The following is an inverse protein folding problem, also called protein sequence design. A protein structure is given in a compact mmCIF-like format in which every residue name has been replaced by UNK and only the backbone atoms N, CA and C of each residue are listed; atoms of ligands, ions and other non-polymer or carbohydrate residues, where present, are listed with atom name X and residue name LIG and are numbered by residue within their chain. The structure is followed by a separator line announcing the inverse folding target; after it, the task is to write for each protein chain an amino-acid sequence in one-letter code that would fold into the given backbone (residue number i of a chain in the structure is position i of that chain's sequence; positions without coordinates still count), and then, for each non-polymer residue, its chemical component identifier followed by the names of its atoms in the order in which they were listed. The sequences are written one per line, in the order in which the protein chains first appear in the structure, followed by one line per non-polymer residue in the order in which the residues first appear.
data_IF_387434278475
#
_entry.id   IF_387434278475
#
_cell.length_a   1.000
_cell.length_b   1.000
_cell.length_c   1.000
_cell.angle_alpha   90.00
_cell.angle_beta   90.00
_cell.angle_gamma   90.00
#
_symmetry.space_group_name_H-M   'P 1'
#
loop_
_entity.id
_entity.type
_entity.pdbx_description
1 polymer ?
#
# COMPACT_ATOMS: atom_id res chain seq x y z
N UNK A 1 29.84 31.81 45.96
CA UNK A 1 31.37 31.55 45.34
C UNK A 1 30.22 31.19 43.85
N UNK A 2 30.08 32.49 43.21
CA UNK A 2 30.65 33.10 42.17
C UNK A 2 31.14 33.03 41.27
N UNK A 3 30.60 33.16 39.88
CA UNK A 3 30.31 32.89 38.46
C UNK A 3 31.77 33.01 37.84
N UNK A 4 31.94 32.42 36.23
CA UNK A 4 31.80 33.17 34.95
C UNK A 4 30.41 32.05 34.40
N UNK A 5 29.96 32.30 33.45
CA UNK A 5 29.53 33.06 32.14
C UNK A 5 30.45 32.95 31.34
N UNK A 6 30.27 32.32 30.06
CA UNK A 6 30.51 32.94 28.69
C UNK A 6 29.45 32.61 28.01
N UNK A 7 28.70 33.73 27.62
CA UNK A 7 29.53 34.72 26.49
C UNK A 7 29.67 34.04 25.24
N UNK A 8 28.20 34.53 23.95
CA UNK A 8 28.31 34.26 23.01
C UNK A 8 29.77 34.84 21.65
N UNK A 9 29.60 34.48 20.52
CA UNK A 9 29.36 35.61 19.73
C UNK A 9 28.15 35.09 18.67
N UNK A 10 26.90 35.36 18.44
CA UNK A 10 26.69 36.63 17.62
C UNK A 10 27.66 37.29 16.03
N UNK A 11 27.05 37.14 15.09
CA UNK A 11 26.94 37.28 13.87
C UNK A 11 27.45 36.46 12.46
N UNK A 12 26.57 36.32 11.48
CA UNK A 12 26.46 36.34 10.04
C UNK A 12 25.23 36.33 9.58
N UNK A 13 24.47 37.34 9.21
CA UNK A 13 24.23 37.48 8.04
C UNK A 13 23.39 36.88 7.17
N UNK A 14 22.06 37.04 6.55
CA UNK A 14 21.32 37.45 5.71
C UNK A 14 22.11 37.27 3.92
N UNK A 15 21.80 36.26 3.35
CA UNK A 15 21.35 36.27 1.82
C UNK A 15 20.17 35.60 1.29
N UNK A 16 19.59 36.87 0.57
CA UNK A 16 17.97 36.71 0.32
C UNK A 16 18.60 36.40 -1.37
N UNK A 17 17.39 35.33 -1.68
CA UNK A 17 17.40 35.20 -3.05
C UNK A 17 18.32 34.72 -4.28
N UNK A 18 18.34 33.82 -4.73
CA UNK A 18 18.10 33.61 -5.82
C UNK A 18 16.80 32.63 -5.80
N UNK A 19 15.76 33.04 -7.27
CA UNK A 19 15.20 32.13 -7.86
C UNK A 19 15.21 31.47 -8.56
N UNK A 20 15.76 30.41 -8.80
CA UNK A 20 16.58 29.58 -9.71
C UNK A 20 15.62 28.80 -9.45
N UNK A 21 14.64 28.52 -10.85
CA UNK A 21 13.86 27.38 -11.42
C UNK A 21 15.09 26.87 -12.06
N UNK A 22 15.12 26.19 -11.25
CA UNK A 22 16.26 24.62 -12.11
C UNK A 22 15.17 23.35 -12.00
N UNK A 23 14.02 23.48 -13.62
CA UNK A 23 13.57 22.50 -13.82
C UNK A 23 14.55 21.10 -13.72
N UNK A 24 14.28 20.06 -13.69
CA UNK A 24 14.74 18.40 -13.82
C UNK A 24 15.60 18.01 -12.76
N UNK A 25 14.87 17.43 -11.56
CA UNK A 25 15.22 16.37 -10.51
C UNK A 25 13.87 16.85 -10.04
N UNK A 26 13.31 15.24 -10.48
CA UNK A 26 12.11 14.33 -9.82
C UNK A 26 10.84 13.95 -10.62
N UNK A 27 11.19 13.50 -11.61
CA UNK A 27 10.21 12.84 -12.89
C UNK A 27 10.52 11.81 -13.09
N UNK A 28 11.36 11.00 -11.85
CA UNK A 28 11.23 9.32 -12.07
C UNK A 28 10.30 9.04 -11.87
N UNK A 29 8.86 9.31 -13.01
CA UNK A 29 7.76 8.31 -12.74
C UNK A 29 8.16 7.00 -12.64
N UNK A 30 8.30 6.25 -11.45
CA UNK A 30 8.43 4.61 -11.55
C UNK A 30 7.52 4.18 -11.86
N UNK A 31 7.08 4.23 -13.14
CA UNK A 31 5.81 3.78 -13.93
C UNK A 31 6.30 3.17 -14.87
N UNK A 32 7.33 2.00 -15.26
CA UNK A 32 7.80 1.59 -16.79
C UNK A 32 7.11 1.21 -17.54
N UNK A 33 7.87 0.93 -18.99
CA UNK A 33 6.73 1.24 -20.17
C UNK A 33 6.14 -0.49 -19.95
N UNK A 34 5.03 -0.48 -19.59
CA UNK A 34 4.31 -1.88 -19.21
C UNK A 34 3.34 -1.50 -18.37
N UNK A 35 1.68 -0.75 -18.94
CA UNK A 35 1.12 -0.08 -18.70
C UNK A 35 1.11 0.41 -16.62
N UNK A 36 1.83 1.26 -16.54
CA UNK A 36 1.53 1.78 -14.96
C UNK A 36 1.83 3.47 -15.21
N UNK A 37 0.80 3.87 -14.38
CA UNK A 37 0.92 5.31 -13.54
C UNK A 37 0.68 5.95 -14.47
N UNK A 38 -0.30 6.86 -15.62
CA UNK A 38 -0.71 8.41 -15.61
C UNK A 38 -1.68 8.77 -15.00
N UNK A 39 -2.59 7.88 -14.48
CA UNK A 39 -4.02 8.05 -14.09
C UNK A 39 -4.32 6.46 -13.35
N UNK A 40 -3.63 5.67 -13.07
CA UNK A 40 -4.16 4.38 -13.11
C UNK A 40 -4.03 3.87 -11.56
N UNK A 41 -5.11 3.55 -10.89
CA UNK A 41 -5.57 2.94 -10.01
C UNK A 41 -4.32 1.54 -10.08
N UNK A 42 -3.21 1.23 -9.29
CA UNK A 42 -3.28 -0.07 -9.11
C UNK A 42 -3.95 -0.70 -8.38
N UNK A 43 -4.79 -1.77 -9.45
CA UNK A 43 -5.71 -2.49 -8.91
C UNK A 43 -5.04 -4.05 -8.59
N UNK A 44 -6.19 -4.56 -7.73
CA UNK A 44 -5.51 -6.28 -7.77
C UNK A 44 -6.45 -6.97 -8.56
N UNK A 45 -6.41 -8.17 -9.23
CA UNK A 45 -7.32 -8.30 -10.34
C UNK A 45 -7.80 -9.40 -9.38
N UNK A 46 -9.08 -9.78 -9.49
CA UNK A 46 -10.02 -10.71 -9.12
C UNK A 46 -9.23 -12.01 -8.92
N UNK A 47 -9.59 -12.61 -7.83
CA UNK A 47 -9.06 -14.35 -7.76
C UNK A 47 -9.88 -14.74 -8.71
N UNK A 48 -8.82 -15.45 -9.29
CA UNK A 48 -9.39 -16.84 -10.69
C UNK A 48 -10.27 -18.21 -9.85
N UNK A 49 -11.02 -18.25 -10.77
CA UNK A 49 -12.08 -19.63 -10.52
C UNK A 49 -10.90 -20.72 -9.50
N UNK A 50 -9.32 -21.37 -10.21
CA UNK A 50 -8.91 -21.91 -9.64
C UNK A 50 -8.45 -21.41 -8.26
N UNK A 51 -7.94 -20.35 -8.02
CA UNK A 51 -7.91 -19.61 -6.76
C UNK A 51 -8.65 -20.06 -5.66
N UNK A 52 -10.18 -19.81 -5.77
CA UNK A 52 -11.10 -19.73 -5.24
C UNK A 52 -11.74 -21.05 -5.11
N UNK A 53 -11.38 -22.55 -5.50
CA UNK A 53 -12.18 -23.37 -5.48
C UNK A 53 -11.89 -24.26 -4.22
N UNK A 54 -12.79 -24.82 -3.41
CA UNK A 54 -12.78 -25.34 -2.29
C UNK A 54 -13.83 -26.15 -1.85
N UNK A 55 -13.04 -27.50 -0.76
CA UNK A 55 -13.96 -28.60 -0.23
C UNK A 55 -14.26 -27.69 1.51
N UNK A 56 -13.88 -26.97 2.04
CA UNK A 56 -13.63 -26.90 3.43
C UNK A 56 -13.98 -25.50 3.87
N UNK A 57 -13.99 -24.94 4.41
CA UNK A 57 -13.68 -23.52 5.02
C UNK A 57 -12.35 -23.41 5.33
N UNK A 58 -11.71 -24.59 5.92
CA UNK A 58 -10.22 -24.30 6.12
C UNK A 58 -9.40 -23.86 5.20
N UNK A 59 -9.78 -24.21 4.15
CA UNK A 59 -8.98 -24.19 2.56
C UNK A 59 -8.68 -22.53 1.99
N UNK A 60 -10.05 -21.70 2.95
CA UNK A 60 -10.27 -20.46 2.28
C UNK A 60 -9.47 -19.77 3.67
N UNK A 61 -9.05 -18.58 3.27
CA UNK A 61 -8.55 -17.22 3.37
C UNK A 61 -9.12 -16.14 2.73
N UNK A 62 -9.01 -15.03 3.64
CA UNK A 62 -8.80 -13.74 3.34
C UNK A 62 -8.28 -12.91 2.68
N UNK A 63 -8.15 -12.24 1.83
CA UNK A 63 -6.91 -11.20 0.84
C UNK A 63 -7.68 -10.26 0.45
N UNK A 64 -6.91 -8.91 0.25
CA UNK A 64 -6.96 -7.92 -0.73
C UNK A 64 -7.07 -8.12 -2.22
N UNK A 65 -8.33 -8.14 -2.50
CA UNK A 65 -8.49 -7.35 -3.48
C UNK A 65 -9.29 -6.39 -3.79
N UNK A 66 -8.96 -5.09 -5.14
CA UNK A 66 -9.19 -4.27 -5.53
C UNK A 66 -8.39 -3.03 -5.44
N UNK A 67 -8.06 -2.03 -5.20
CA UNK A 67 -7.28 -0.47 -5.12
C UNK A 67 -5.82 -1.33 -4.48
N UNK A 68 -4.77 -1.44 -4.02
CA UNK A 68 -3.51 -1.76 -3.62
C UNK A 68 -2.55 -0.56 -2.99
N UNK A 69 -2.87 1.14 -4.03
CA UNK A 69 -2.81 2.36 -3.48
C UNK A 69 -4.14 3.10 -2.65
N UNK A 70 -4.99 2.07 -2.27
CA UNK A 70 -6.01 2.74 -1.33
C UNK A 70 -5.33 2.28 -0.16
N UNK A 71 -5.95 4.23 0.31
CA UNK A 71 -5.26 4.50 1.89
C UNK A 71 -6.12 2.92 2.72
N UNK A 72 -6.89 2.69 2.73
CA UNK A 72 -8.04 1.30 3.18
C UNK A 72 -7.52 0.29 2.45
N UNK A 73 -6.55 -1.01 3.05
CA UNK A 73 -6.55 -2.58 3.04
C UNK A 73 -7.26 -2.57 3.62
N UNK A 74 -8.83 -3.12 3.44
CA UNK A 74 -9.58 -4.59 3.84
C UNK A 74 -9.69 -5.69 3.16
N UNK A 75 -9.77 -6.60 3.90
CA UNK A 75 -10.16 -7.78 3.36
C UNK A 75 -11.45 -7.88 2.62
N UNK A 76 -11.65 -8.16 1.29
CA UNK A 76 -12.90 -7.93 0.67
C UNK A 76 -12.80 -8.56 -0.47
N UNK A 77 -11.87 -9.94 -0.72
CA UNK A 77 -11.94 -11.54 -1.18
C UNK A 77 -11.51 -12.76 -0.50
N UNK A 78 -12.17 -13.38 -1.18
CA UNK A 78 -11.45 -14.89 -0.01
C UNK A 78 -10.38 -15.79 -1.57
N UNK A 79 -9.48 -16.34 -0.94
CA UNK A 79 -8.79 -17.36 -1.95
C UNK A 79 -8.42 -18.91 -0.96
N UNK A 80 -8.10 -19.91 -1.81
CA UNK A 80 -7.33 -20.81 -1.28
C UNK A 80 -6.38 -20.26 -0.30
N UNK A 81 -6.12 -21.23 0.89
CA UNK A 81 -5.16 -20.79 1.50
C UNK A 81 -3.72 -21.12 1.13
N UNK A 82 -3.30 -22.17 -0.06
CA UNK A 82 -1.94 -22.05 -0.54
C UNK A 82 -1.84 -20.88 -1.79
N UNK A 83 -2.79 -20.35 -2.39
CA UNK A 83 -3.13 -19.54 -3.21
C UNK A 83 -2.60 -18.38 -2.60
N UNK A 84 -2.55 -17.96 -1.14
CA UNK A 84 -2.36 -16.64 -0.71
C UNK A 84 -1.36 -15.95 -0.86
N UNK A 85 -0.14 -16.77 -0.84
CA UNK A 85 1.01 -16.01 -0.47
C UNK A 85 1.20 -15.68 -1.71
N UNK A 86 0.96 -16.18 -3.29
CA UNK A 86 1.26 -15.61 -4.36
C UNK A 86 0.29 -14.29 -4.53
N UNK A 87 -1.02 -14.54 -3.94
CA UNK A 87 -2.08 -13.63 -4.32
C UNK A 87 -1.22 -11.80 -3.10
N UNK A 88 -1.00 -12.30 -2.36
CA UNK A 88 0.01 -11.53 -1.39
C UNK A 88 0.99 -10.85 -2.01
N UNK A 89 1.59 -11.42 -2.26
CA UNK A 89 3.20 -10.69 -3.44
C UNK A 89 2.54 -10.23 -4.52
N UNK A 90 1.44 -10.47 -5.86
CA UNK A 90 0.96 -9.66 -6.61
C UNK A 90 0.49 -7.97 -5.40
N UNK A 91 0.03 -8.15 -5.01
CA UNK A 91 -0.41 -7.09 -3.79
C UNK A 91 0.65 -6.33 -3.56
N UNK A 92 1.59 -6.75 -2.65
CA UNK A 92 2.29 -6.35 -2.18
C UNK A 92 3.79 -5.43 -3.55
N UNK A 93 3.70 -6.20 -4.57
CA UNK A 93 4.39 -5.25 -6.14
C UNK A 93 3.52 -4.57 -6.31
N UNK A 94 2.21 -4.58 -6.20
CA UNK A 94 1.25 -3.10 -6.69
C UNK A 94 1.34 -2.12 -5.97
N UNK A 95 1.30 -2.53 -4.28
CA UNK A 95 1.53 -1.58 -3.74
C UNK A 95 2.73 -0.99 -3.54
N UNK A 96 3.92 -1.57 -3.73
CA UNK A 96 4.94 -0.84 -3.83
C UNK A 96 5.25 0.18 -4.79
N UNK A 97 4.32 0.22 -6.11
CA UNK A 97 4.17 1.56 -7.05
C UNK A 97 3.34 2.41 -6.66
N UNK A 98 2.70 2.33 -5.98
CA UNK A 98 1.80 3.33 -5.32
C UNK A 98 2.77 5.01 -4.70
N UNK A 99 4.15 4.63 -4.41
CA UNK A 99 4.30 6.18 -4.09
C UNK A 99 4.76 6.34 -2.54
N UNK A 100 5.28 6.99 -1.84
CA UNK A 100 5.10 7.06 -0.37
C UNK A 100 4.09 6.80 0.42
N UNK A 101 3.74 6.09 0.82
CA UNK A 101 2.88 6.05 2.23
C UNK A 101 1.18 5.53 2.23
N UNK A 102 1.13 4.49 1.04
CA UNK A 102 -0.27 3.61 0.88
C UNK A 102 -0.40 3.70 2.54
N UNK A 103 -1.36 3.06 3.28
CA UNK A 103 -1.84 2.75 4.26
C UNK A 103 -1.27 3.06 5.97
N UNK A 104 -1.23 4.29 6.22
CA UNK A 104 -1.16 5.24 7.77
C UNK A 104 -2.36 4.70 8.33
N UNK A 105 -3.38 4.70 7.58
CA UNK A 105 -4.94 4.98 8.61
C UNK A 105 -6.25 4.41 8.25
N UNK A 106 -6.10 3.05 8.12
CA UNK A 106 -7.46 2.05 8.36
C UNK A 106 -7.21 0.64 8.98
N UNK A 107 -7.02 1.01 10.49
CA UNK A 107 -7.35 0.21 11.17
C UNK A 107 -8.58 -0.25 12.03
N UNK A 108 -9.70 0.79 11.98
CA UNK A 108 -10.61 1.15 12.61
C UNK A 108 -11.77 0.31 11.59
N UNK A 109 -11.78 -0.21 10.49
CA UNK A 109 -13.12 -0.08 10.30
C UNK A 109 -13.21 -1.45 9.39
N UNK A 110 -11.80 -2.29 9.32
CA UNK A 110 -11.61 -4.00 8.72
C UNK A 110 -12.70 -4.27 9.73
N UNK A 111 -14.06 -4.74 9.36
CA UNK A 111 -14.39 -5.96 10.15
C UNK A 111 -13.79 -7.23 9.80
N UNK A 112 -13.19 -7.79 10.53
CA UNK A 112 -12.32 -9.47 10.41
C UNK A 112 -13.21 -9.92 9.39
N UNK A 113 -12.89 -9.96 7.96
CA UNK A 113 -14.30 -10.81 7.01
C UNK A 113 -13.68 -12.16 7.19
N UNK A 114 -14.25 -13.21 7.61
CA UNK A 114 -14.43 -14.61 7.95
C UNK A 114 -14.70 -15.17 6.50
N UNK A 115 -13.55 -15.88 5.75
CA UNK A 115 -13.48 -16.59 5.25
C UNK A 115 -14.11 -17.96 5.33
N UNK A 116 -15.33 -18.45 4.14
CA UNK A 116 -16.30 -19.26 4.28
C UNK A 116 -15.84 -20.11 2.75
N UNK A 117 -15.96 -21.23 2.57
CA UNK A 117 -16.52 -21.76 1.42
C UNK A 117 -18.15 -22.45 1.13
N UNK A 118 -18.45 -21.98 -0.02
CA UNK A 118 -19.61 -21.96 -0.25
C UNK A 118 -19.64 -22.35 -1.81
N UNK A 119 -20.42 -23.74 -2.26
CA UNK A 119 -21.19 -24.03 -3.26
C UNK A 119 -19.22 -24.31 -4.03
N UNK A 120 -18.97 -24.48 -3.06
CA UNK A 120 -17.03 -24.95 -3.51
C UNK A 120 -16.78 -23.86 -3.90
N UNK A 121 -16.56 -22.52 -3.78
CA UNK A 121 -16.10 -21.29 -3.69
C UNK A 121 -15.70 -20.83 -2.68
N UNK A 122 -14.63 -19.99 -2.47
CA UNK A 122 -14.08 -19.24 -1.15
C UNK A 122 -14.53 -17.98 -1.73
N UNK A 123 -15.60 -17.60 -0.47
CA UNK A 123 -16.20 -16.12 -0.03
C UNK A 123 -16.02 -15.65 0.85
N UNK A 124 -16.52 -14.56 1.22
CA UNK A 124 -16.19 -13.52 2.59
C UNK A 124 -18.13 -14.37 3.14
N UNK A 125 -17.95 -14.33 4.51
CA UNK A 125 -18.87 -14.27 4.98
C UNK A 125 -19.22 -12.82 5.62
N UNK A 126 -20.78 -12.47 4.82
CA UNK A 126 -21.33 -10.93 5.02
C UNK A 126 -22.28 -11.37 6.57
#
# INVERSE_FOLDING_TARGET
MNLPKMLLPLASLVAFAAFGCGTDSASETPCGEGNECADGIARMSTPTEEQTACTTAADCTPVFAGEACSACVCANAAVRADARAEYQASFDEKRSACGDDPGASCVADCAQATAVCTEGKCELAK
#
